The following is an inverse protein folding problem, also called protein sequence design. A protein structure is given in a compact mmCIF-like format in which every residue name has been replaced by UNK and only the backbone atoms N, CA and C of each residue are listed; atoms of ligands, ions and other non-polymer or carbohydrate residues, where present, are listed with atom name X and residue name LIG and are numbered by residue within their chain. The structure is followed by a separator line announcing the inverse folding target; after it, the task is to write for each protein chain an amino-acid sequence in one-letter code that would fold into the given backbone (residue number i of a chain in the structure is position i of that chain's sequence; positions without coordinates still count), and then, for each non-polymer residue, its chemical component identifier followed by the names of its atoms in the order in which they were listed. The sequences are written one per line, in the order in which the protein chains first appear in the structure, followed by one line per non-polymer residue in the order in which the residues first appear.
data_IF_045446440043
#
_entry.id   IF_045446440043
#
_cell.length_a   1.000
_cell.length_b   1.000
_cell.length_c   1.000
_cell.angle_alpha   90.00
_cell.angle_beta   90.00
_cell.angle_gamma   90.00
#
_symmetry.space_group_name_H-M   'P 1'
#
loop_
_entity.id
_entity.type
_entity.pdbx_description
1 polymer ?
#
# COMPACT_ATOMS: atom_id res chain seq x y z
N UNK A 1 -9.22 -27.93 19.11
CA UNK A 1 -8.07 -27.70 18.41
C UNK A 1 -8.39 -27.18 17.01
N UNK A 2 -9.85 -26.71 16.89
CA UNK A 2 -10.23 -26.42 15.43
C UNK A 2 -10.16 -24.79 15.13
N UNK A 3 -10.56 -24.48 16.44
CA UNK A 3 -10.76 -22.67 16.74
C UNK A 3 -9.39 -21.89 16.65
N UNK A 4 -8.30 -22.64 17.37
CA UNK A 4 -6.76 -22.10 17.39
C UNK A 4 -6.43 -21.89 16.07
N UNK A 5 -6.54 -23.02 14.85
CA UNK A 5 -6.29 -22.71 13.45
C UNK A 5 -6.80 -21.24 12.71
N UNK A 6 -7.90 -21.23 12.66
CA UNK A 6 -8.87 -20.54 12.62
C UNK A 6 -8.12 -19.37 13.06
N UNK A 7 -7.72 -18.99 14.43
CA UNK A 7 -7.53 -17.23 15.19
C UNK A 7 -6.39 -17.30 14.30
N UNK A 8 -5.37 -18.14 14.12
CA UNK A 8 -4.12 -18.12 13.33
C UNK A 8 -4.34 -17.32 11.83
N UNK A 9 -4.75 -18.01 11.01
CA UNK A 9 -5.48 -17.35 9.66
C UNK A 9 -5.92 -16.13 9.99
N UNK A 10 -6.56 -15.72 11.07
CA UNK A 10 -7.20 -14.34 11.04
C UNK A 10 -6.50 -13.02 11.41
N UNK A 11 -5.00 -13.61 12.00
CA UNK A 11 -4.29 -12.77 11.92
C UNK A 11 -3.20 -12.76 11.34
N UNK A 12 -3.43 -12.94 9.98
CA UNK A 12 -2.13 -13.59 8.82
C UNK A 12 -2.63 -12.31 7.78
N UNK A 13 -2.35 -11.39 7.22
CA UNK A 13 -2.15 -10.77 6.05
C UNK A 13 -1.71 -10.78 4.74
N UNK A 14 -1.88 -10.32 3.58
CA UNK A 14 -1.14 -9.87 2.58
C UNK A 14 -1.56 -8.69 2.16
N UNK A 15 -0.85 -7.55 2.33
CA UNK A 15 -0.74 -6.51 1.93
C UNK A 15 0.03 -6.10 0.23
N UNK A 16 -0.67 -5.49 -0.45
CA UNK A 16 0.17 -5.21 -1.54
C UNK A 16 1.10 -3.53 -1.29
N UNK A 17 1.79 -3.18 -1.81
CA UNK A 17 2.78 -2.13 -1.77
C UNK A 17 3.04 -0.99 -3.19
N UNK A 18 3.29 -1.85 -4.29
CA UNK A 18 3.17 -1.09 -5.48
C UNK A 18 2.85 -2.08 -6.64
N UNK A 19 3.12 -1.66 -7.62
CA UNK A 19 2.77 -2.21 -8.93
C UNK A 19 3.93 -1.32 -10.22
N UNK A 20 4.67 -2.17 -10.92
CA UNK A 20 5.26 -1.94 -12.15
C UNK A 20 4.41 -2.87 -12.95
N UNK A 21 4.15 -1.12 -14.29
CA UNK A 21 4.00 -2.32 -15.34
C UNK A 21 4.66 -1.80 -16.95
N UNK A 22 4.97 -2.68 -17.65
CA UNK A 22 5.72 -2.34 -18.47
C UNK A 22 4.63 -2.88 -20.02
N UNK A 23 4.76 -2.14 -20.97
CA UNK A 23 4.01 -2.42 -22.33
C UNK A 23 5.33 -2.77 -23.18
N UNK A 24 5.23 -3.53 -24.30
CA UNK A 24 6.27 -4.19 -25.16
C UNK A 24 6.39 -3.36 -26.34
N UNK A 25 4.72 -2.17 -26.98
CA UNK A 25 4.59 -1.59 -27.89
C UNK A 25 5.81 -0.23 -27.60
N UNK A 26 6.53 0.05 -28.57
CA UNK A 26 7.99 1.15 -28.49
C UNK A 26 7.12 2.41 -28.62
N UNK A 27 6.03 2.55 -28.74
CA UNK A 27 5.00 3.59 -28.58
C UNK A 27 4.81 3.99 -27.29
N UNK A 28 4.68 2.92 -26.69
CA UNK A 28 3.99 3.37 -25.11
C UNK A 28 5.58 3.92 -24.32
N UNK A 29 6.00 5.05 -24.35
CA UNK A 29 6.91 5.21 -23.57
C UNK A 29 6.35 5.93 -22.38
N UNK A 30 5.40 6.23 -22.89
CA UNK A 30 4.36 7.23 -21.69
C UNK A 30 2.50 7.06 -22.29
N UNK A 31 2.16 7.03 -21.02
CA UNK A 31 0.74 6.55 -21.22
C UNK A 31 -0.12 6.76 -19.90
N UNK A 32 -1.29 6.08 -19.98
CA UNK A 32 -1.89 5.72 -18.56
C UNK A 32 -2.39 4.58 -18.66
N UNK A 33 -3.03 4.00 -17.55
CA UNK A 33 -3.49 2.44 -17.28
C UNK A 33 -4.74 2.72 -16.35
N UNK A 34 -5.67 1.71 -16.64
CA UNK A 34 -7.16 2.11 -16.09
C UNK A 34 -7.70 0.36 -15.94
N UNK A 35 -8.04 -0.21 -15.15
CA UNK A 35 -8.73 -0.97 -14.57
C UNK A 35 -8.97 -1.90 -13.40
N UNK A 36 -8.80 -3.18 -13.04
CA UNK A 36 -8.82 -3.44 -11.75
C UNK A 36 -7.72 -4.59 -11.19
N UNK A 37 -7.32 -4.61 -10.04
CA UNK A 37 -6.98 -5.45 -9.40
C UNK A 37 -7.45 -5.96 -7.88
N UNK A 38 -8.17 -6.80 -7.95
CA UNK A 38 -8.95 -7.81 -6.81
C UNK A 38 -8.53 -8.75 -6.46
N UNK A 39 -8.17 -9.10 -4.84
CA UNK A 39 -7.69 -9.57 -4.10
C UNK A 39 -8.58 -10.72 -3.11
N UNK A 40 -8.91 -12.13 -3.20
CA UNK A 40 -9.08 -12.55 -2.03
C UNK A 40 -8.54 -14.15 -1.68
N UNK A 41 -8.64 -13.79 -0.12
CA UNK A 41 -7.98 -15.49 0.03
C UNK A 41 -9.42 -16.46 -0.39
N UNK A 42 -8.44 -17.82 -0.78
CA UNK A 42 -9.31 -18.82 -1.47
C UNK A 42 -10.10 -19.16 -0.64
N UNK A 43 -10.25 -19.75 0.85
CA UNK A 43 -11.04 -19.77 1.85
C UNK A 43 -12.59 -18.71 2.33
N UNK A 44 -12.01 -17.77 1.66
CA UNK A 44 -13.14 -16.63 1.99
C UNK A 44 -13.15 -16.09 2.91
N UNK A 45 -11.78 -16.27 3.65
CA UNK A 45 -11.38 -15.35 5.49
C UNK A 45 -11.68 -14.01 5.01
N UNK A 46 -12.41 -13.39 6.00
CA UNK A 46 -12.55 -12.27 5.98
C UNK A 46 -12.11 -11.44 7.59
N UNK A 47 -11.70 -10.05 7.37
CA UNK A 47 -11.14 -9.99 8.67
C UNK A 47 -11.75 -9.12 9.82
N UNK A 48 -12.98 -9.23 9.12
CA UNK A 48 -14.28 -7.86 9.66
C UNK A 48 -15.20 -8.59 10.37
N UNK A 49 -15.17 -9.79 10.62
CA UNK A 49 -16.24 -10.24 10.91
C UNK A 49 -17.45 -10.71 10.52
N UNK A 50 -18.10 -9.90 9.40
CA UNK A 50 -18.93 -10.14 8.49
C UNK A 50 -19.59 -12.08 8.71
N UNK A 51 -20.30 -12.09 9.18
CA UNK A 51 -21.36 -13.73 9.17
C UNK A 51 -20.82 -13.86 7.52
N UNK A 52 -20.17 -15.33 7.18
CA UNK A 52 -20.26 -15.78 5.87
C UNK A 52 -21.06 -15.09 5.23
N UNK A 53 -20.44 -15.02 3.62
CA UNK A 53 -21.35 -14.36 2.72
C UNK A 53 -22.12 -15.84 2.49
N UNK A 54 -23.36 -15.14 1.91
CA UNK A 54 -24.01 -16.14 1.06
C UNK A 54 -22.55 -16.42 -0.25
N UNK A 55 -23.02 -17.26 -1.28
CA UNK A 55 -21.94 -17.95 -2.45
C UNK A 55 -21.92 -16.83 -3.47
N UNK A 56 -22.72 -16.06 -3.10
CA UNK A 56 -22.81 -14.57 -4.44
C UNK A 56 -22.04 -13.38 -4.06
N UNK A 57 -21.17 -13.09 -3.16
CA UNK A 57 -20.00 -12.28 -2.47
C UNK A 57 -19.26 -12.89 -2.88
N UNK A 58 -18.53 -12.55 -3.68
CA UNK A 58 -17.01 -13.02 -4.23
C UNK A 58 -16.04 -12.41 -3.15
N UNK A 59 -16.35 -11.97 -2.01
CA UNK A 59 -15.32 -11.54 -0.69
C UNK A 59 -13.86 -10.66 -1.43
N UNK A 60 -13.85 -10.51 -2.86
CA UNK A 60 -12.59 -9.73 -3.37
C UNK A 60 -12.75 -8.26 -2.62
N UNK A 61 -11.05 -8.37 -2.53
CA UNK A 61 -10.51 -6.73 -1.61
C UNK A 61 -10.01 -6.02 -3.52
N UNK A 62 -10.68 -4.91 -3.35
CA UNK A 62 -9.85 -4.10 -4.29
C UNK A 62 -8.77 -3.01 -4.18
N UNK A 63 -7.81 -3.09 -4.61
CA UNK A 63 -6.19 -2.57 -4.54
C UNK A 63 -6.28 -1.70 -5.42
N UNK A 64 -6.71 -1.62 -6.59
CA UNK A 64 -6.68 -0.78 -7.55
C UNK A 64 -8.12 -0.78 -8.32
N UNK A 65 -9.13 0.51 -8.83
CA UNK A 65 -10.19 0.46 -9.55
C UNK A 65 -10.47 1.72 -10.20
N UNK A 66 -9.69 2.06 -10.86
CA UNK A 66 -9.80 2.96 -11.99
C UNK A 66 -10.69 2.92 -13.44
N UNK A 67 -11.45 3.47 -13.51
CA UNK A 67 -12.10 3.45 -15.19
C UNK A 67 -11.43 4.32 -16.37
N UNK A 68 -11.84 3.82 -16.98
CA UNK A 68 -11.08 4.68 -18.62
C UNK A 68 -11.03 6.14 -18.73
N UNK A 69 -12.17 6.91 -17.91
CA UNK A 69 -12.44 8.20 -18.19
C UNK A 69 -11.16 8.67 -17.00
N UNK A 70 -11.07 8.25 -16.02
CA UNK A 70 -10.49 8.52 -15.39
C UNK A 70 -9.00 7.85 -14.81
N UNK A 71 -8.20 7.36 -16.06
CA UNK A 71 -6.79 6.80 -16.09
C UNK A 71 -5.61 7.20 -15.31
N UNK A 72 -4.66 6.72 -14.79
CA UNK A 72 -3.46 6.78 -14.02
C UNK A 72 -2.53 6.87 -15.18
N UNK A 73 -1.76 8.10 -15.21
CA UNK A 73 -0.98 8.69 -15.75
C UNK A 73 0.54 7.88 -15.26
N UNK A 74 0.97 7.07 -16.26
CA UNK A 74 2.21 6.53 -16.01
C UNK A 74 3.51 6.68 -16.78
N UNK A 75 4.79 6.61 -16.31
CA UNK A 75 5.72 6.28 -17.25
C UNK A 75 6.37 4.76 -17.33
N UNK A 76 7.04 4.85 -18.55
CA UNK A 76 7.68 3.52 -18.08
C UNK A 76 8.74 3.25 -17.29
N UNK A 77 7.88 1.61 -16.75
CA UNK A 77 8.59 1.15 -15.84
C UNK A 77 8.45 1.59 -14.24
N UNK A 78 7.63 2.61 -14.36
CA UNK A 78 7.23 3.65 -13.18
C UNK A 78 6.70 2.55 -11.80
N UNK A 79 7.14 3.08 -10.77
CA UNK A 79 6.24 2.38 -9.21
C UNK A 79 4.93 2.75 -9.44
N UNK A 80 4.34 2.11 -9.00
CA UNK A 80 2.90 2.39 -8.52
C UNK A 80 2.39 2.53 -7.33
N UNK A 81 2.51 3.12 -6.25
CA UNK A 81 2.03 2.57 -5.16
C UNK A 81 0.57 2.65 -4.73
N UNK A 82 0.20 1.47 -4.11
CA UNK A 82 -1.17 1.42 -3.27
C UNK A 82 -1.65 2.20 -2.78
N UNK A 83 -2.78 2.91 -2.40
CA UNK A 83 -3.75 3.38 -1.32
C UNK A 83 -3.76 2.33 -0.82
N UNK A 84 -5.35 2.97 0.16
CA UNK A 84 -5.68 1.77 0.83
C UNK A 84 -6.64 0.92 0.11
N UNK A 85 -7.28 -0.11 0.57
CA UNK A 85 -7.95 -1.11 -0.36
C UNK A 85 -9.33 -0.43 0.14
N UNK A 86 -10.08 -1.35 -0.70
CA UNK A 86 -11.63 -0.60 -0.42
C UNK A 86 -12.42 -1.35 0.66
N UNK A 87 -12.15 -2.34 1.51
CA UNK A 87 -12.68 -2.35 2.84
C UNK A 87 -11.52 -1.72 3.85
N UNK A 88 -10.90 -0.98 3.70
CA UNK A 88 -9.90 -0.48 4.57
C UNK A 88 -8.75 -1.16 5.21
N UNK A 89 -8.80 -2.57 4.53
CA UNK A 89 -8.23 -3.35 5.61
C UNK A 89 -7.65 -4.51 4.98
N UNK A 90 -6.07 -4.95 4.83
CA UNK A 90 -5.87 -5.87 4.01
C UNK A 90 -6.42 -7.18 4.03
N UNK A 91 -5.71 -8.07 3.29
CA UNK A 91 -6.59 -9.44 2.54
C UNK A 91 -6.17 -10.36 3.65
N UNK A 92 -7.33 -10.93 4.73
CA UNK A 92 -6.83 -12.10 5.45
C UNK A 92 -6.11 -13.25 4.49
N UNK A 93 -4.90 -14.13 5.18
CA UNK A 93 -3.83 -15.33 4.50
C UNK A 93 -4.51 -16.85 4.97
N UNK A 94 -5.03 -17.05 4.68
CA UNK A 94 -5.29 -19.22 4.77
C UNK A 94 -4.35 -20.10 4.44
N UNK A 95 -5.23 -20.10 3.10
CA UNK A 95 -4.04 -21.31 2.29
C UNK A 95 -3.51 -21.03 0.82
N UNK A 96 -4.40 -19.80 0.27
CA UNK A 96 -3.83 -19.25 -0.88
C UNK A 96 -4.53 -18.20 -1.38
N UNK A 97 -3.95 -17.60 -1.61
CA UNK A 97 -4.12 -16.27 -2.36
C UNK A 97 -4.86 -16.29 -3.62
N UNK A 98 -6.42 -15.74 -3.96
CA UNK A 98 -7.13 -15.39 -6.05
C UNK A 98 -6.90 -13.93 -6.00
N UNK A 99 -5.99 -13.90 -6.85
CA UNK A 99 -6.15 -12.50 -7.75
C UNK A 99 -6.26 -12.37 -9.01
N UNK A 100 -7.54 -11.85 -8.73
CA UNK A 100 -7.93 -11.04 -10.86
C UNK A 100 -7.52 -9.91 -10.87
N UNK A 101 -6.97 -9.56 -12.07
CA UNK A 101 -6.54 -8.24 -12.93
C UNK A 101 -7.09 -8.19 -14.18
N UNK A 102 -7.41 -7.18 -14.08
CA UNK A 102 -7.43 -6.70 -15.99
C UNK A 102 -7.18 -5.40 -15.64
N UNK A 103 -6.17 -4.73 -16.79
CA UNK A 103 -5.37 -3.60 -16.55
C UNK A 103 -5.28 -3.62 -18.44
N UNK A 104 -5.39 -2.33 -18.81
CA UNK A 104 -5.17 -1.59 -20.07
C UNK A 104 -4.48 -0.35 -20.02
N UNK A 105 -4.02 -0.27 -21.08
CA UNK A 105 -2.91 0.68 -21.28
C UNK A 105 -3.78 1.78 -22.39
N UNK A 106 -3.45 3.19 -22.44
CA UNK A 106 -3.63 3.94 -23.09
C UNK A 106 -2.21 4.61 -23.65
N UNK A 107 -1.58 5.07 -24.82
CA UNK A 107 -0.45 5.68 -25.70
C UNK A 107 -1.12 7.20 -24.68
N UNK A 108 -0.02 8.22 -24.99
CA UNK A 108 -0.10 9.66 -24.34
C UNK A 108 -1.31 10.33 -25.25
N UNK A 109 -0.77 9.91 -26.59
CA UNK A 109 -1.99 10.65 -27.84
C UNK A 109 -3.87 9.82 -27.45
N UNK A 110 -3.91 9.17 -26.64
CA UNK A 110 -5.10 8.15 -26.48
C UNK A 110 -5.89 7.65 -27.60
N UNK A 111 -5.10 7.55 -28.57
CA UNK A 111 -5.50 6.70 -29.69
C UNK A 111 -5.33 5.25 -30.14
N UNK A 112 -4.54 4.64 -29.30
CA UNK A 112 -4.43 2.99 -28.90
C UNK A 112 -4.63 3.14 -27.55
N UNK A 113 -5.48 1.89 -27.38
CA UNK A 113 -5.70 1.04 -26.19
C UNK A 113 -5.09 -0.33 -26.36
N UNK A 114 -4.30 -0.51 -25.31
CA UNK A 114 -3.95 -2.22 -25.42
C UNK A 114 -4.86 -2.62 -23.72
N UNK A 115 -5.04 -3.98 -24.05
CA UNK A 115 -5.06 -5.11 -22.97
C UNK A 115 -3.93 -5.72 -22.88
N UNK A 116 -3.27 -4.90 -21.46
CA UNK A 116 -1.73 -5.61 -20.84
C UNK A 116 -2.27 -6.80 -20.48
N UNK A 117 -3.16 -6.59 -19.92
CA UNK A 117 -3.21 -8.43 -18.77
C UNK A 117 -5.32 -8.48 -18.29
N UNK A 118 -5.63 -9.77 -18.43
CA UNK A 118 -7.03 -10.13 -18.19
C UNK A 118 -7.13 -11.60 -17.79
N UNK A 119 -6.84 -12.36 -16.41
CA UNK A 119 -6.99 -13.21 -15.93
C UNK A 119 -6.99 -13.00 -14.75
N UNK A 120 -7.08 -14.55 -13.88
CA UNK A 120 -7.15 -14.63 -12.33
C UNK A 120 -5.78 -15.77 -12.32
N UNK A 121 -5.13 -15.59 -11.15
CA UNK A 121 -3.66 -16.30 -10.81
C UNK A 121 -4.19 -16.89 -8.87
N UNK A 122 -4.05 -18.27 -9.14
CA UNK A 122 -4.00 -18.51 -7.49
C UNK A 122 -2.42 -18.60 -7.07
N UNK A 123 -2.29 -17.99 -6.07
CA UNK A 123 -0.78 -17.94 -5.22
C UNK A 123 -0.55 -19.34 -4.22
N UNK A 124 -0.31 -20.29 -3.87
CA UNK A 124 -0.26 -20.97 -2.82
C UNK A 124 0.50 -20.77 -2.01
N UNK A 125 -0.06 -20.65 -0.22
CA UNK A 125 1.11 -19.90 0.54
C UNK A 125 1.60 -20.99 1.27
N UNK A 126 1.60 -22.31 0.56
CA UNK A 126 1.99 -23.72 1.65
C UNK A 126 3.13 -23.63 2.23
N UNK A 127 4.15 -23.09 0.95
CA UNK A 127 5.44 -22.70 1.79
C UNK A 127 6.07 -21.40 2.58
N UNK A 128 5.04 -20.50 2.49
CA UNK A 128 5.20 -19.41 3.71
C UNK A 128 4.67 -20.02 4.79
N UNK A 129 3.74 -21.36 5.26
CA UNK A 129 3.14 -21.76 6.53
C UNK A 129 4.29 -22.38 7.02
N UNK A 130 4.88 -22.98 6.13
CA UNK A 130 6.39 -24.05 6.51
C UNK A 130 6.99 -23.35 6.98
N UNK A 131 7.51 -22.30 6.33
CA UNK A 131 8.95 -21.09 6.35
C UNK A 131 8.95 -20.76 8.17
N UNK A 132 9.75 -20.94 8.95
CA UNK A 132 9.63 -19.93 10.44
C UNK A 132 9.64 -18.58 9.93
N UNK A 133 9.88 -17.87 9.36
CA UNK A 133 10.23 -16.18 9.08
C UNK A 133 8.41 -16.22 9.23
N UNK A 134 8.27 -14.85 9.90
CA UNK A 134 6.55 -14.57 9.96
C UNK A 134 6.07 -13.61 8.78
N UNK A 135 7.05 -12.78 8.25
CA UNK A 135 6.94 -12.22 6.81
C UNK A 135 7.75 -12.80 5.84
N UNK A 136 7.14 -12.33 4.81
CA UNK A 136 7.44 -12.84 3.71
C UNK A 136 7.61 -11.57 2.00
N UNK A 137 8.43 -10.83 1.73
CA UNK A 137 8.25 -10.25 0.53
C UNK A 137 7.92 -11.03 -0.73
N UNK A 138 7.55 -10.54 -1.79
CA UNK A 138 7.24 -11.66 -2.54
C UNK A 138 6.81 -10.24 -4.02
N UNK A 139 6.98 -10.85 -5.44
CA UNK A 139 6.03 -10.21 -6.66
C UNK A 139 5.33 -11.15 -7.56
N UNK A 140 4.20 -10.95 -7.50
CA UNK A 140 3.36 -11.65 -7.81
C UNK A 140 3.72 -10.86 -9.86
N UNK A 141 3.54 -11.81 -10.80
CA UNK A 141 3.67 -11.69 -12.18
C UNK A 141 2.86 -12.06 -13.09
N UNK A 142 2.56 -11.11 -14.10
CA UNK A 142 1.66 -11.00 -14.68
C UNK A 142 1.90 -10.97 -16.68
N UNK A 143 1.71 -11.35 -17.30
CA UNK A 143 2.55 -11.02 -18.30
C UNK A 143 1.50 -11.69 -18.92
N UNK A 144 1.56 -10.92 -20.47
CA UNK A 144 1.18 -11.11 -21.82
C UNK A 144 2.06 -11.02 -23.08
N UNK A 145 1.86 -11.28 -24.22
CA UNK A 145 2.34 -11.26 -25.47
C UNK A 145 2.15 -8.87 -25.68
N UNK A 146 1.59 -8.47 -25.04
CA UNK A 146 1.30 -7.33 -25.09
C UNK A 146 2.23 -6.11 -23.97
N UNK A 147 2.67 -6.98 -22.77
CA UNK A 147 3.11 -6.31 -21.24
C UNK A 147 3.38 -7.15 -20.20
N UNK A 148 3.70 -6.52 -19.05
CA UNK A 148 3.89 -7.38 -18.14
C UNK A 148 3.58 -6.41 -16.97
N UNK A 149 2.91 -6.83 -15.70
CA UNK A 149 2.50 -6.25 -14.82
C UNK A 149 3.42 -6.60 -13.62
N UNK A 150 4.26 -6.19 -12.51
CA UNK A 150 4.62 -6.89 -11.45
C UNK A 150 3.90 -6.25 -10.10
N UNK A 151 3.29 -7.03 -9.34
CA UNK A 151 2.84 -6.48 -8.25
C UNK A 151 3.37 -6.91 -6.85
N UNK A 152 4.00 -5.79 -6.12
CA UNK A 152 4.80 -6.34 -4.88
C UNK A 152 4.38 -6.52 -3.79
N UNK A 153 3.84 -7.38 -3.08
CA UNK A 153 3.30 -7.72 -1.91
C UNK A 153 4.30 -7.98 -0.54
N UNK A 154 3.51 -8.04 0.83
CA UNK A 154 4.04 -8.94 1.61
C UNK A 154 3.26 -9.85 2.48
N UNK A 155 3.54 -10.63 2.67
CA UNK A 155 2.87 -11.85 3.54
C UNK A 155 3.05 -11.71 5.07
N UNK A 156 2.48 -11.14 5.52
CA UNK A 156 2.11 -10.89 7.27
C UNK A 156 1.49 -12.23 8.43
N UNK A 157 2.41 -12.71 8.90
CA UNK A 157 1.69 -13.59 10.35
C UNK A 157 1.80 -12.74 11.76
N UNK A 158 0.57 -12.82 12.27
CA UNK A 158 0.44 -12.89 13.59
C UNK A 158 0.40 -10.98 13.70
N UNK A 159 -0.57 -10.07 13.06
CA UNK A 159 -0.39 -8.80 12.97
C UNK A 159 -1.16 -8.32 13.75
N UNK A 160 -1.53 -7.05 13.80
CA UNK A 160 -2.11 -5.77 14.42
C UNK A 160 -2.49 -4.81 13.17
N UNK A 161 -3.40 -3.63 13.26
CA UNK A 161 -3.98 -3.26 12.48
C UNK A 161 -3.34 -1.61 12.82
N UNK A 162 -2.97 -0.89 12.28
CA UNK A 162 -2.22 0.75 12.37
C UNK A 162 -2.61 1.40 11.35
N UNK A 163 -3.73 2.53 12.15
CA UNK A 163 -4.30 3.41 11.73
C UNK A 163 -3.48 4.94 11.40
N UNK A 164 -3.39 5.57 10.46
CA UNK A 164 -2.18 6.66 10.70
C UNK A 164 -3.09 7.89 10.43
N UNK A 165 -2.50 9.03 11.13
CA UNK A 165 -3.15 10.53 10.55
C UNK A 165 -1.81 11.40 10.61
N UNK A 166 -1.56 12.31 9.29
CA UNK A 166 -0.31 13.09 9.50
C UNK A 166 -0.89 14.47 9.48
N UNK A 167 -0.42 15.20 10.81
CA UNK A 167 -0.92 16.90 11.01
C UNK A 167 0.29 17.53 10.19
N UNK A 168 0.50 18.44 9.52
CA UNK A 168 1.37 19.56 8.97
C UNK A 168 1.13 20.76 10.43
N UNK A 169 1.87 21.37 10.66
CA UNK A 169 2.03 22.54 11.24
C UNK A 169 2.70 23.86 10.81
N UNK A 170 2.49 25.07 10.71
CA UNK A 170 3.08 26.27 10.11
C UNK A 170 3.48 27.21 11.15
N UNK A 171 4.43 27.54 11.52
CA UNK A 171 5.29 28.25 12.61
C UNK A 171 4.55 29.86 12.36
N UNK A 172 4.01 29.78 11.37
CA UNK A 172 3.36 31.96 11.05
C UNK A 172 2.30 31.16 10.07
N UNK A 173 0.64 31.78 10.42
CA UNK A 173 -0.21 31.17 10.21
C UNK A 173 -0.73 32.50 9.15
N UNK A 174 0.01 33.27 8.72
CA UNK A 174 -0.24 34.66 7.85
C UNK A 174 0.02 34.09 5.84
N UNK A 175 0.56 33.16 5.80
CA UNK A 175 1.16 33.27 4.18
C UNK A 175 0.89 31.26 3.82
N UNK A 176 0.10 31.30 2.64
CA UNK A 176 0.05 30.00 2.02
C UNK A 176 1.35 29.55 1.90
N UNK A 177 1.89 27.76 2.60
CA UNK A 177 3.08 27.43 1.66
C UNK A 177 2.55 26.51 0.73
N UNK A 178 3.46 26.51 -0.12
CA UNK A 178 2.94 25.03 -1.37
C UNK A 178 4.51 24.11 -0.98
N UNK A 179 3.60 23.16 -0.29
CA UNK A 179 4.80 21.70 0.04
C UNK A 179 4.81 20.42 -1.08
N UNK A 180 5.88 20.04 -1.76
CA UNK A 180 5.88 19.31 -2.49
C UNK A 180 6.74 17.72 -1.76
N UNK A 181 6.91 16.49 -1.88
CA UNK A 181 7.81 15.27 -1.65
C UNK A 181 6.80 14.37 -1.17
N UNK A 182 6.69 13.37 -0.44
CA UNK A 182 6.24 12.24 -0.03
C UNK A 182 6.89 12.06 1.85
N UNK A 183 5.74 11.07 2.22
CA UNK A 183 6.25 10.07 3.60
C UNK A 183 5.55 8.77 3.41
N UNK A 184 6.52 8.04 2.98
CA UNK A 184 6.95 6.67 2.97
C UNK A 184 6.98 5.89 4.44
N UNK A 185 6.39 4.77 4.51
CA UNK A 185 6.69 4.14 5.43
C UNK A 185 6.75 2.58 5.18
N UNK A 186 8.07 2.41 5.13
CA UNK A 186 9.52 1.33 5.14
C UNK A 186 9.04 0.25 6.46
N UNK A 187 9.49 -1.06 6.17
CA UNK A 187 9.93 -1.97 6.71
C UNK A 187 9.06 -2.43 8.36
N UNK A 188 8.68 -3.32 8.36
CA UNK A 188 8.26 -4.42 9.32
C UNK A 188 9.40 -5.09 9.83
N UNK A 189 10.35 -4.53 10.83
CA UNK A 189 11.57 -4.93 11.38
C UNK A 189 12.40 -6.10 11.27
N UNK A 190 13.26 -6.33 10.86
CA UNK A 190 14.03 -7.21 11.51
C UNK A 190 14.72 -7.69 10.29
N UNK A 191 15.81 -7.18 9.08
CA UNK A 191 16.16 -7.45 7.82
C UNK A 191 15.39 -8.00 6.95
N UNK A 192 14.29 -7.94 7.16
CA UNK A 192 13.19 -8.28 5.86
C UNK A 192 12.72 -7.78 4.72
N UNK A 193 13.81 -6.29 4.76
CA UNK A 193 13.88 -5.78 3.41
C UNK A 193 15.14 -4.75 3.43
N UNK A 194 16.22 -5.68 3.46
CA UNK A 194 17.20 -5.46 2.90
C UNK A 194 17.63 -4.54 1.96
N UNK A 195 17.95 -3.74 1.41
CA UNK A 195 17.98 -2.75 -0.15
C UNK A 195 16.85 -2.37 -0.46
N UNK A 196 15.70 -2.07 -0.29
CA UNK A 196 14.71 -2.14 -1.22
C UNK A 196 14.73 -0.24 -1.45
N UNK A 197 16.57 -0.52 -2.46
CA UNK A 197 16.44 0.71 -3.18
C UNK A 197 15.31 1.24 -4.19
N UNK A 198 14.79 0.19 -4.92
CA UNK A 198 13.48 1.37 -5.50
C UNK A 198 12.02 0.96 -4.93
N UNK A 199 12.47 1.57 -3.78
CA UNK A 199 10.95 1.44 -2.93
C UNK A 199 10.11 0.91 -3.27
N UNK A 200 10.11 -0.83 -3.53
CA UNK A 200 9.04 -1.92 -4.13
C UNK A 200 8.11 -2.20 -3.01
N UNK A 201 8.43 -2.14 -1.28
CA UNK A 201 7.77 -2.50 -0.66
C UNK A 201 8.10 -1.60 0.76
N UNK A 202 7.98 -0.10 0.07
CA UNK A 202 7.39 0.87 0.47
C UNK A 202 6.22 1.52 0.74
N UNK A 203 5.45 1.61 1.79
CA UNK A 203 3.78 1.75 1.54
C UNK A 203 4.02 3.56 1.61
N UNK A 204 3.75 4.17 0.48
CA UNK A 204 3.12 5.55 0.41
C UNK A 204 2.40 6.20 1.03
N UNK A 205 2.30 6.78 1.74
CA UNK A 205 1.34 7.22 3.08
C UNK A 205 1.15 8.84 2.19
N UNK A 206 1.58 9.35 1.52
CA UNK A 206 1.62 10.92 1.35
C UNK A 206 2.68 10.99 0.14
N UNK A 207 2.32 11.79 -0.86
CA UNK A 207 2.79 12.09 -2.15
C UNK A 207 2.26 13.22 -2.73
N UNK A 208 2.90 14.18 -3.18
CA UNK A 208 2.67 15.41 -3.73
C UNK A 208 3.50 16.34 -4.58
N UNK A 209 3.27 16.57 -5.72
CA UNK A 209 4.40 17.69 -6.41
C UNK A 209 3.71 19.08 -6.11
N UNK A 210 2.76 19.46 -5.49
CA UNK A 210 2.35 20.30 -5.18
C UNK A 210 1.30 20.40 -3.86
N UNK A 211 1.11 20.90 -3.01
CA UNK A 211 0.14 20.94 -2.13
C UNK A 211 -0.32 22.19 -1.48
N UNK A 212 -1.08 23.12 -1.34
CA UNK A 212 -1.07 23.94 -0.41
C UNK A 212 -1.80 23.99 0.81
N UNK A 213 -0.68 24.44 1.93
CA UNK A 213 -1.00 24.53 3.25
C UNK A 213 -1.80 25.84 3.46
N UNK A 214 -2.90 25.75 4.26
CA UNK A 214 -3.78 26.54 4.56
C UNK A 214 -3.93 26.78 5.81
N UNK A 215 -3.34 27.73 6.83
CA UNK A 215 -3.78 27.64 8.36
C UNK A 215 -2.64 26.64 9.49
N UNK A 216 -2.91 26.88 10.69
CA UNK A 216 -1.80 26.68 11.37
C UNK A 216 -1.60 25.48 11.57
N UNK A 217 -2.49 24.68 11.43
CA UNK A 217 -2.50 23.19 11.76
C UNK A 217 -3.32 22.25 10.33
N UNK A 218 -2.38 21.70 9.58
CA UNK A 218 -3.53 20.69 8.30
C UNK A 218 -3.11 19.79 8.29
N UNK A 219 -4.56 18.60 8.40
CA UNK A 219 -4.48 16.89 8.02
C UNK A 219 -4.41 17.14 6.53
N UNK A 220 -2.80 16.02 6.07
CA UNK A 220 -2.85 15.91 5.25
C UNK A 220 -3.54 14.75 4.61
N UNK A 221 -3.98 14.60 3.06
CA UNK A 221 -5.19 13.83 2.78
C UNK A 221 -4.02 12.77 2.52
N UNK A 222 -4.03 11.32 3.06
CA UNK A 222 -3.25 10.50 2.94
C UNK A 222 -3.76 9.15 1.72
N UNK A 223 -2.74 8.87 0.72
CA UNK A 223 -3.00 8.01 0.26
C UNK A 223 -3.10 7.00 0.94
N UNK A 224 -2.54 6.48 1.85
CA UNK A 224 -2.91 5.21 2.64
C UNK A 224 -2.51 5.40 3.97
N UNK A 225 -3.63 5.24 5.17
CA UNK A 225 -4.04 5.21 6.07
C UNK A 225 -4.00 3.97 7.20
N UNK A 226 -4.04 3.11 6.60
CA UNK A 226 -4.35 1.76 7.32
C UNK A 226 -3.16 0.65 6.48
N UNK A 227 -2.29 0.14 7.79
CA UNK A 227 -1.28 -1.00 7.40
C UNK A 227 -1.50 -1.73 8.46
N UNK A 228 -1.10 -3.27 8.22
CA UNK A 228 -0.92 -4.42 8.59
C UNK A 228 0.42 -4.48 9.21
N UNK A 229 0.73 -4.41 10.63
CA UNK A 229 1.76 -4.80 11.30
C UNK A 229 2.20 -6.31 11.86
N UNK A 230 3.13 -6.79 11.59
CA UNK A 230 3.76 -7.66 12.83
C UNK A 230 3.46 -7.31 14.14
N UNK A 231 2.93 -7.85 14.98
CA UNK A 231 2.53 -7.78 16.48
C UNK A 231 4.08 -7.95 16.58
N UNK A 232 4.62 -6.60 17.81
CA UNK A 232 5.71 -6.72 18.34
C UNK A 232 7.06 -6.17 16.92
N UNK A 233 7.18 -5.94 15.99
CA UNK A 233 7.29 -5.61 15.22
C UNK A 233 7.46 -3.84 15.06
N UNK A 234 8.78 -3.44 13.91
CA UNK A 234 9.47 -2.25 13.64
C UNK A 234 8.24 -1.63 12.42
N UNK A 235 8.11 -0.55 12.46
CA UNK A 235 7.76 0.40 11.29
C UNK A 235 8.98 1.66 11.65
N UNK A 236 9.29 1.71 10.19
CA UNK A 236 10.38 3.06 10.05
C UNK A 236 9.58 3.71 8.85
N UNK A 237 9.51 5.19 9.32
CA UNK A 237 8.80 6.24 8.63
C UNK A 237 9.89 6.92 7.80
N UNK A 238 10.10 7.37 6.61
CA UNK A 238 10.80 8.26 5.74
C UNK A 238 10.05 9.61 5.56
N UNK A 239 10.34 10.59 5.30
CA UNK A 239 9.40 11.83 5.58
C UNK A 239 10.42 12.99 4.49
N UNK A 240 9.94 13.28 3.43
CA UNK A 240 10.52 14.20 2.99
C UNK A 240 9.99 15.17 1.95
N UNK A 241 9.67 16.61 2.99
CA UNK A 241 8.53 17.55 2.43
C UNK A 241 9.46 18.88 2.44
N UNK A 242 9.33 19.63 1.25
CA UNK A 242 9.86 20.43 0.69
C UNK A 242 9.30 22.22 0.25
N UNK A 243 9.12 23.09 0.61
CA UNK A 243 9.08 24.33 0.22
C UNK A 243 8.89 23.93 -1.53
N UNK A 244 7.55 24.67 -2.23
CA UNK A 244 8.27 24.58 -3.91
C UNK A 244 8.56 25.26 -4.28
N UNK A 245 8.59 27.41 -3.68
CA UNK A 245 9.47 28.07 -4.35
C UNK A 245 10.78 28.19 -3.69
N UNK A 246 10.84 28.15 -2.72
CA UNK A 246 12.26 27.99 -1.97
C UNK A 246 12.94 26.74 -1.62
N UNK A 247 12.43 25.63 -2.37
CA UNK A 247 12.92 24.35 -2.56
C UNK A 247 13.34 24.36 -0.40
N UNK A 248 13.38 24.95 0.29
CA UNK A 248 13.36 25.02 1.45
C UNK A 248 13.08 23.65 2.66
N UNK A 249 13.87 22.35 3.03
CA UNK A 249 13.35 21.35 3.21
C UNK A 249 12.45 21.62 4.88
N UNK A 250 11.19 21.09 5.23
CA UNK A 250 10.41 21.67 6.06
C UNK A 250 10.64 20.00 6.68
N UNK A 251 10.70 18.83 5.98
CA UNK A 251 11.16 18.20 7.05
C UNK A 251 11.94 16.88 5.83
N UNK A 252 13.02 16.36 6.65
CA UNK A 252 13.72 15.26 6.26
C UNK A 252 13.82 14.36 7.22
N UNK A 253 13.35 13.34 7.65
CA UNK A 253 13.67 12.52 9.13
C UNK A 253 13.31 11.33 8.63
N UNK A 254 14.16 10.55 9.14
CA UNK A 254 13.49 8.72 9.68
C UNK A 254 13.85 8.32 10.94
N UNK A 255 12.62 8.32 10.89
CA UNK A 255 12.46 7.50 12.46
C UNK A 255 11.48 5.89 12.66
N UNK A 256 12.46 5.15 13.53
CA UNK A 256 12.02 3.80 14.21
C UNK A 256 10.93 3.89 15.39
N UNK A 257 9.83 3.08 14.93
CA UNK A 257 8.57 2.90 16.12
C UNK A 257 8.79 1.33 16.24
N UNK A 258 8.47 0.98 17.57
CA UNK A 258 8.49 -0.35 17.89
C UNK A 258 7.05 -0.47 18.83
N UNK A 259 6.33 -1.48 17.13
CA UNK A 259 4.90 -2.01 18.29
C UNK A 259 4.77 -2.72 18.82
N UNK A 260 4.04 -2.33 19.92
CA UNK A 260 4.15 -3.20 21.43
C UNK A 260 2.54 -4.05 21.05
N UNK A 261 2.79 -5.05 21.76
CA UNK A 261 2.05 -6.20 22.05
C UNK A 261 0.84 -5.70 22.61
N UNK A 262 -0.52 -6.16 22.60
CA UNK A 262 -1.70 -6.33 23.04
C UNK A 262 -1.68 -5.03 23.82
N UNK A 263 -1.99 -4.07 23.12
CA UNK A 263 -2.20 -2.52 24.02
C UNK A 263 -2.36 -1.61 22.66
N UNK A 264 -3.89 -1.16 22.52
CA UNK A 264 -3.93 0.17 21.75
C UNK A 264 -2.87 1.31 22.34
N UNK A 265 -1.72 1.72 21.24
CA UNK A 265 -0.78 2.96 21.60
C UNK A 265 -1.16 3.68 20.60
N UNK A 266 -1.63 5.14 21.10
CA UNK A 266 -1.88 6.30 20.39
C UNK A 266 -0.38 7.04 20.65
N UNK A 267 0.78 6.80 19.38
CA UNK A 267 1.95 7.47 19.59
C UNK A 267 1.93 8.63 18.24
N UNK A 268 2.52 9.50 19.02
CA UNK A 268 2.80 10.85 18.55
C UNK A 268 4.31 11.01 17.88
N UNK A 269 4.50 11.04 16.80
CA UNK A 269 5.72 11.30 16.47
C UNK A 269 5.96 13.09 15.62
N UNK A 270 6.23 13.21 16.84
CA UNK A 270 6.45 15.25 16.91
C UNK A 270 8.05 15.32 15.89
N UNK A 271 8.03 16.15 14.68
CA UNK A 271 8.92 17.00 14.16
C UNK A 271 8.89 18.59 14.12
N UNK A 272 9.38 19.45 13.74
CA UNK A 272 9.34 21.15 13.74
C UNK A 272 8.46 21.68 13.02
N UNK A 273 7.62 20.51 12.02
CA UNK A 273 6.62 21.20 11.25
C UNK A 273 5.32 20.06 11.12
N UNK A 274 5.61 18.70 11.87
CA UNK A 274 4.97 18.16 11.23
C UNK A 274 4.65 16.52 12.59
N UNK A 275 3.72 16.60 12.85
CA UNK A 275 3.15 15.07 13.83
C UNK A 275 2.59 14.29 12.82
N UNK A 276 2.82 12.91 13.13
CA UNK A 276 2.42 11.96 12.60
C UNK A 276 1.93 11.27 14.13
N UNK A 277 0.50 10.78 14.08
CA UNK A 277 -0.11 10.04 14.69
C UNK A 277 -0.45 8.42 14.52
N UNK A 278 0.13 7.49 15.20
CA UNK A 278 -0.36 6.55 14.97
C UNK A 278 -0.99 5.66 16.04
N UNK A 279 -2.06 5.03 15.25
CA UNK A 279 -2.99 4.56 16.16
C UNK A 279 -3.13 2.84 16.01
N UNK A 280 -2.28 2.28 16.90
CA UNK A 280 -2.41 0.94 16.96
C UNK A 280 -3.76 0.33 16.81
N UNK A 281 -4.57 -0.69 16.33
CA UNK A 281 -5.13 -1.45 17.14
C UNK A 281 -4.94 -2.87 16.89
N UNK A 282 -5.66 -3.84 18.60
CA UNK A 282 -6.01 -4.87 18.09
C UNK A 282 -6.88 -5.25 17.58
N UNK A 283 -6.74 -6.34 16.44
CA UNK A 283 -7.88 -6.95 15.88
C UNK A 283 -8.25 -8.10 17.03
#
# INVERSE_FOLDING_TARGET
MVAFYLIRYLRSRLELFTMNVSVSDPDFDQGSIFGKLLVKDALGARADGWTRSDAKDCCYISWFNLEWHEPLGISYDSLIPFGDPSCHRSVPVSSSVEVDLLLHGMSESKDQCYLIFHGKRNEPLSKFWEEEPKTKCGTLEFESDIGRVLVNFILLKEVVDASMDVTFRLSNPGDPVEICGSIMVALYGGNVVKDDILGQYKATTFRTKKFKLIGNQVVLPLHRSLLAVPAGGRLKIEALLMDVESQKEYVNVMRDYRVRQGKTDDLCIKCDYFSFNLKVARC
#
